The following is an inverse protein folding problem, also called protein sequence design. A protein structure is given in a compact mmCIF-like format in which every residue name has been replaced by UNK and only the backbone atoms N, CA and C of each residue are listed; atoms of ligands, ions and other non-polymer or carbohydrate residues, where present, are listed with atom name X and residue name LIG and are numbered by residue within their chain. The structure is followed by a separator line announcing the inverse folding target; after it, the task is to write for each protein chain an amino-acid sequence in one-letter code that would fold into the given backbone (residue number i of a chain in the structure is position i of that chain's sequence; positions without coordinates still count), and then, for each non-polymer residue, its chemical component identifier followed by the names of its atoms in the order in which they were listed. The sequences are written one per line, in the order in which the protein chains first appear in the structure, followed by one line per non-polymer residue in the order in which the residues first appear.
data_IF_047042146636
#
_entry.id   IF_047042146636
#
_cell.length_a   1.000
_cell.length_b   1.000
_cell.length_c   1.000
_cell.angle_alpha   90.00
_cell.angle_beta   90.00
_cell.angle_gamma   90.00
#
_symmetry.space_group_name_H-M   'P 1'
#
loop_
_entity.id
_entity.type
_entity.pdbx_description
1 polymer ?
#
# COMPACT_ATOMS: atom_id res chain seq x y z
N UNK A 1 -7.62 11.21 -6.84
CA UNK A 1 -7.67 11.77 -5.76
C UNK A 1 -7.09 10.70 -4.54
N UNK A 2 -6.28 11.26 -3.41
CA UNK A 2 -5.97 10.44 -2.91
C UNK A 2 -6.92 10.30 -1.39
N UNK A 3 -6.46 8.64 -1.20
CA UNK A 3 -7.32 7.56 -0.34
C UNK A 3 -6.94 6.70 0.89
N UNK A 4 -7.58 6.89 1.96
CA UNK A 4 -6.28 5.89 2.83
C UNK A 4 -7.85 5.19 3.67
N UNK A 5 -8.33 3.86 3.86
CA UNK A 5 -8.75 3.23 4.89
C UNK A 5 -8.29 2.38 5.54
N UNK A 6 -9.00 2.45 6.84
CA UNK A 6 -7.41 2.14 7.99
C UNK A 6 -8.48 1.24 8.53
N UNK A 7 -8.95 -0.29 9.00
CA UNK A 7 -9.30 -1.43 10.22
C UNK A 7 -8.83 -1.50 11.25
N UNK A 8 -9.37 -1.22 12.25
CA UNK A 8 -8.80 -1.43 13.56
C UNK A 8 -9.16 -2.62 14.02
N UNK A 9 -8.61 -4.02 14.04
CA UNK A 9 -9.14 -5.25 14.14
C UNK A 9 -8.92 -6.20 15.65
N UNK A 10 -7.90 -5.39 16.27
CA UNK A 10 -7.29 -5.53 17.77
C UNK A 10 -6.82 -4.65 18.55
N UNK A 11 -6.79 -4.83 19.68
CA UNK A 11 -5.85 -3.41 20.21
C UNK A 11 -4.34 -3.94 20.46
N UNK A 12 -3.74 -3.21 20.29
CA UNK A 12 -2.17 -2.90 20.79
C UNK A 12 -1.73 -2.57 22.10
N UNK A 13 -1.57 -3.15 22.72
CA UNK A 13 -0.77 -2.30 24.44
C UNK A 13 0.69 -2.47 24.60
N UNK A 14 0.95 -1.49 26.18
CA UNK A 14 2.30 -1.42 25.52
C UNK A 14 3.25 -2.22 25.84
N UNK A 15 4.54 -2.82 25.47
CA UNK A 15 5.27 -3.85 25.61
C UNK A 15 4.65 -4.44 24.33
N UNK A 16 3.98 -4.62 23.36
CA UNK A 16 3.78 -5.41 22.66
C UNK A 16 4.59 -5.30 21.52
N UNK A 17 5.24 -6.46 20.70
CA UNK A 17 6.33 -6.27 19.55
C UNK A 17 4.73 -6.30 18.34
N UNK A 18 5.31 -5.91 17.38
CA UNK A 18 4.36 -5.20 16.27
C UNK A 18 5.73 -5.35 14.78
N UNK A 19 4.76 -5.92 13.76
CA UNK A 19 5.71 -5.98 12.46
C UNK A 19 4.44 -5.28 11.58
N UNK A 20 5.31 -4.61 10.72
CA UNK A 20 4.14 -3.94 9.65
C UNK A 20 4.89 -4.75 8.16
N UNK A 21 3.90 -5.67 7.14
CA UNK A 21 4.25 -5.86 5.89
C UNK A 21 3.51 -5.15 5.03
N UNK A 22 4.07 -4.61 4.14
CA UNK A 22 3.50 -4.20 3.20
C UNK A 22 3.52 -5.07 1.92
N UNK A 23 2.29 -4.63 1.31
CA UNK A 23 2.41 -5.25 -0.49
C UNK A 23 1.64 -4.09 -0.93
N UNK A 24 2.80 -3.58 -2.65
CA UNK A 24 2.06 -2.76 -3.94
C UNK A 24 1.03 -4.10 -4.54
N UNK A 25 0.11 -3.49 -4.94
CA UNK A 25 -1.35 -3.70 -5.41
C UNK A 25 -1.34 -3.36 -6.70
N UNK A 26 -0.75 -2.33 -7.16
CA UNK A 26 -0.65 -1.58 -8.64
C UNK A 26 -0.58 0.03 -8.53
N UNK A 27 0.41 0.42 -9.43
CA UNK A 27 0.11 1.95 -9.83
C UNK A 27 0.01 2.28 -11.25
N UNK A 28 -0.30 3.95 -10.88
CA UNK A 28 0.02 4.54 -12.01
C UNK A 28 1.06 5.59 -12.72
N UNK A 29 0.84 6.37 -14.02
CA UNK A 29 2.15 7.67 -14.00
C UNK A 29 2.47 8.18 -12.64
N UNK A 30 1.18 8.60 -11.89
CA UNK A 30 1.48 9.42 -10.38
C UNK A 30 1.54 8.62 -8.83
N UNK A 31 0.53 7.65 -8.85
CA UNK A 31 -0.24 7.35 -7.51
C UNK A 31 0.18 5.43 -7.22
N UNK A 32 0.78 5.14 -6.36
CA UNK A 32 0.81 3.87 -5.92
C UNK A 32 -0.32 3.73 -5.16
N UNK A 33 -1.04 2.57 -5.17
CA UNK A 33 -1.94 1.71 -4.16
C UNK A 33 -1.25 0.64 -3.38
N UNK A 34 -1.53 0.43 -2.32
CA UNK A 34 -0.41 -0.06 -1.27
C UNK A 34 -1.76 -0.76 -0.50
N UNK A 35 -1.17 -2.29 0.22
CA UNK A 35 -1.86 -2.23 1.39
C UNK A 35 -0.83 -3.13 2.42
N UNK A 36 -1.28 -2.50 3.40
CA UNK A 36 -0.37 -2.39 4.91
C UNK A 36 -1.37 -3.81 6.09
N UNK A 37 -0.49 -4.12 6.39
CA UNK A 37 -1.16 -5.45 7.12
C UNK A 37 0.12 -4.98 8.79
N UNK A 38 -0.81 -4.63 9.99
CA UNK A 38 -0.24 -4.46 11.23
C UNK A 38 0.03 -5.69 11.76
N UNK A 39 0.94 -6.56 11.88
CA UNK A 39 0.83 -7.77 12.87
C UNK A 39 1.25 -7.50 14.15
N UNK A 40 0.58 -8.00 15.23
CA UNK A 40 1.10 -8.27 16.95
C UNK A 40 1.60 -9.44 16.74
N UNK A 41 3.15 -9.55 16.64
CA UNK A 41 3.96 -10.31 17.35
C UNK A 41 3.80 -11.73 18.37
N UNK A 42 2.88 -10.67 19.62
CA UNK A 42 2.94 -11.27 20.95
C UNK A 42 1.85 -11.56 20.50
N UNK A 43 0.42 -11.46 20.02
CA UNK A 43 -0.65 -12.04 20.16
C UNK A 43 -1.22 -12.85 19.14
N UNK A 44 -0.72 -13.10 18.18
CA UNK A 44 -0.35 -13.69 17.01
C UNK A 44 -1.62 -13.19 16.32
N UNK A 45 -1.85 -11.99 16.11
CA UNK A 45 -2.77 -11.34 14.92
C UNK A 45 -2.55 -10.01 14.05
N UNK A 46 -3.09 -9.98 13.20
CA UNK A 46 -3.42 -8.68 12.36
C UNK A 46 -4.31 -7.96 12.99
N UNK A 47 -3.63 -6.66 13.86
CA UNK A 47 -4.38 -5.32 14.58
C UNK A 47 -4.99 -4.74 13.99
N UNK A 48 -4.36 -4.28 12.40
CA UNK A 48 -4.88 -3.75 11.62
C UNK A 48 -5.19 -3.73 10.20
N UNK A 49 -5.47 -3.01 9.25
CA UNK A 49 -5.14 -3.11 7.89
C UNK A 49 -5.30 -1.98 7.39
N UNK A 50 -4.35 -1.22 6.75
CA UNK A 50 -4.32 -0.26 5.73
C UNK A 50 -3.87 -0.27 4.53
N UNK A 51 -5.35 0.20 3.84
CA UNK A 51 -5.09 0.48 2.03
C UNK A 51 -5.05 2.45 1.74
N UNK A 52 -3.76 2.21 1.08
CA UNK A 52 -3.63 3.50 0.46
C UNK A 52 -3.34 3.57 -0.25
N UNK A 53 -4.13 4.94 -1.54
CA UNK A 53 -3.47 5.64 -2.61
C UNK A 53 -2.52 6.89 -2.72
N UNK A 54 -1.60 6.69 -2.54
CA UNK A 54 -0.58 7.73 -2.28
C UNK A 54 -0.02 8.19 -3.44
N UNK A 55 0.55 9.59 -3.50
CA UNK A 55 0.78 10.12 -4.93
C UNK A 55 2.20 11.20 -4.60
N UNK A 56 2.97 10.55 -6.10
CA UNK A 56 4.53 11.30 -6.16
C UNK A 56 4.06 12.77 -6.23
N UNK A 57 5.09 13.36 -5.53
CA UNK A 57 4.72 14.54 -6.06
C UNK A 57 6.27 15.34 -5.65
N UNK A 58 6.30 16.63 -7.10
CA UNK A 58 7.27 17.45 -7.22
C UNK A 58 6.70 18.21 -5.81
N UNK A 59 8.01 18.70 -4.84
CA UNK A 59 8.01 19.35 -3.42
C UNK A 59 8.62 21.31 -3.98
N UNK A 60 9.25 21.35 -4.79
CA UNK A 60 9.00 22.51 -5.49
C UNK A 60 7.70 22.93 -6.09
N UNK A 61 7.27 22.44 -7.44
CA UNK A 61 5.95 22.52 -7.46
C UNK A 61 4.84 22.46 -7.39
N UNK A 62 4.71 21.59 -5.69
CA UNK A 62 3.94 21.17 -5.09
C UNK A 62 2.90 20.57 -5.99
N UNK A 63 2.96 19.96 -6.58
CA UNK A 63 1.79 19.24 -7.50
C UNK A 63 2.86 17.40 -7.61
N UNK A 64 1.48 16.68 -8.02
CA UNK A 64 1.51 15.36 -8.58
C UNK A 64 2.35 15.27 -9.64
N UNK A 65 3.09 14.75 -9.89
CA UNK A 65 4.25 14.72 -11.05
C UNK A 65 4.62 12.63 -11.42
N UNK A 66 5.04 12.22 -12.75
CA UNK A 66 5.16 10.98 -13.23
C UNK A 66 6.06 10.72 -12.12
N UNK A 67 6.25 9.11 -11.99
CA UNK A 67 7.09 8.65 -11.15
C UNK A 67 8.56 8.87 -12.53
N UNK A 68 10.14 8.34 -12.17
CA UNK A 68 10.56 8.54 -12.75
C UNK A 68 10.77 7.30 -13.33
N UNK A 69 11.26 6.87 -14.18
CA UNK A 69 11.41 5.45 -14.92
C UNK A 69 11.92 4.19 -14.07
N UNK A 70 12.84 4.52 -13.58
CA UNK A 70 14.03 3.48 -12.59
C UNK A 70 13.16 3.25 -11.50
N UNK A 71 12.08 4.22 -11.03
CA UNK A 71 11.20 3.22 -10.10
C UNK A 71 10.23 2.47 -10.23
N UNK A 72 9.64 2.95 -11.81
CA UNK A 72 8.24 2.24 -12.13
C UNK A 72 8.77 0.51 -12.82
N UNK A 73 10.16 0.15 -13.11
CA UNK A 73 10.45 -1.12 -13.34
C UNK A 73 10.99 -1.32 -11.80
N UNK A 74 11.07 -0.87 -10.78
CA UNK A 74 11.56 -1.47 -9.35
C UNK A 74 10.01 -2.16 -8.75
N UNK A 75 9.05 -1.16 -9.68
CA UNK A 75 7.10 -1.09 -9.10
C UNK A 75 6.81 -2.43 -9.67
N UNK A 76 6.98 -2.81 -10.71
CA UNK A 76 6.73 -4.24 -11.22
C UNK A 76 7.03 -5.45 -10.87
N UNK A 77 8.59 -5.34 -10.43
CA UNK A 77 9.15 -6.29 -9.77
C UNK A 77 8.56 -6.77 -8.17
N UNK A 78 8.20 -5.34 -7.87
CA UNK A 78 7.59 -5.93 -6.71
C UNK A 78 6.18 -6.45 -5.99
N UNK A 79 5.47 -5.94 -7.55
CA UNK A 79 4.15 -6.63 -7.73
C UNK A 79 4.28 -8.23 -8.12
N UNK A 80 4.85 -8.09 -8.89
CA UNK A 80 5.14 -9.60 -9.20
C UNK A 80 5.85 -10.63 -8.33
N UNK A 81 6.38 -9.96 -7.40
CA UNK A 81 7.05 -10.44 -6.07
C UNK A 81 5.63 -11.20 -5.13
N UNK A 82 4.86 -9.94 -4.99
CA UNK A 82 3.78 -10.14 -4.20
C UNK A 82 2.84 -10.98 -4.60
N UNK A 83 2.79 -11.48 -6.13
CA UNK A 83 1.95 -12.30 -6.85
C UNK A 83 1.45 -13.83 -6.44
N UNK A 84 3.14 -13.90 -6.37
CA UNK A 84 3.82 -15.23 -6.33
C UNK A 84 3.50 -15.93 -4.41
N UNK A 85 3.05 -14.91 -3.81
CA UNK A 85 2.57 -15.11 -2.04
C UNK A 85 1.33 -16.03 -1.91
N UNK A 86 0.25 -16.48 -3.58
CA UNK A 86 -0.50 -17.61 -3.19
C UNK A 86 -2.15 -16.42 -3.10
N UNK A 87 -2.11 -15.58 -2.57
CA UNK A 87 -3.33 -15.53 -1.84
C UNK A 87 -3.36 -13.31 -2.53
N UNK A 88 -4.80 -13.25 -3.05
CA UNK A 88 -5.04 -11.80 -3.15
C UNK A 88 -5.17 -11.17 -2.11
N UNK A 89 -5.16 -9.21 -2.17
CA UNK A 89 -4.55 -8.83 -0.89
C UNK A 89 -6.34 -8.40 -0.79
N UNK A 90 -6.92 -8.57 0.32
CA UNK A 90 -8.49 -7.90 0.33
C UNK A 90 -8.72 -6.33 0.38
N UNK A 91 -8.91 -5.96 -0.55
CA UNK A 91 -9.29 -4.28 -0.33
C UNK A 91 -10.59 -3.97 -0.32
N UNK A 92 -10.79 -2.74 0.08
CA UNK A 92 -11.60 -2.11 0.34
C UNK A 92 -12.52 -2.18 -0.67
N UNK A 93 -12.33 -2.05 -1.74
CA UNK A 93 -13.12 -1.36 -2.58
C UNK A 93 -12.87 0.39 -3.45
N UNK A 94 -12.83 1.27 -2.22
CA UNK A 94 -12.67 2.57 -2.05
C UNK A 94 -11.88 2.80 -3.10
N UNK A 95 -10.68 2.38 -3.60
CA UNK A 95 -9.42 2.25 -4.22
C UNK A 95 -9.82 1.75 -5.72
N UNK A 96 -9.91 2.81 -6.38
CA UNK A 96 -9.79 2.19 -7.69
C UNK A 96 -9.14 3.13 -8.83
N UNK A 97 -7.87 2.01 -9.40
CA UNK A 97 -6.91 3.26 -9.92
C UNK A 97 -7.50 3.10 -11.28
N UNK A 98 -7.46 4.28 -12.34
CA UNK A 98 -8.51 4.55 -13.76
C UNK A 98 -7.54 3.72 -14.72
N UNK A 99 -7.79 3.20 -15.99
CA UNK A 99 -7.41 2.79 -16.97
C UNK A 99 -6.22 3.38 -17.28
N UNK A 100 -7.00 5.12 -18.07
CA UNK A 100 -5.57 5.86 -18.15
C UNK A 100 -4.67 6.44 -17.43
N UNK A 101 -4.62 6.24 -16.06
CA UNK A 101 -3.25 6.36 -15.36
C UNK A 101 -2.32 5.17 -15.37
N UNK A 102 -2.13 3.85 -16.41
CA UNK A 102 -1.66 3.60 -16.73
C UNK A 102 -0.20 3.69 -17.86
#
# INVERSE_FOLDING_TARGET
MLRQTIDYNAEILAGDEITIHGRMVDYSDKCMHNMYWMVNETRDKVSSTSEVLVGYADLEARRLTSFPPELTDRFDARIAESDELGWLPETSGAILLSPSER
#
